data_IF_068183733389
#
_entry.id   IF_068183733389
#
_cell.length_a   1.000
_cell.length_b   1.000
_cell.length_c   1.000
_cell.angle_alpha   90.00
_cell.angle_beta   90.00
_cell.angle_gamma   90.00
#
_symmetry.space_group_name_H-M   'P 1'
#
loop_
_entity.id
_entity.type
_entity.pdbx_description
1 polymer ?
#
# COMPACT_ATOMS: atom_id res chain seq x y z
N UNK A 1 13.15 -15.18 20.24
CA UNK A 1 14.67 -14.44 20.02
C UNK A 1 14.84 -13.61 19.01
N UNK A 2 14.61 -12.48 18.97
CA UNK A 2 14.62 -11.78 17.77
C UNK A 2 15.66 -11.82 16.70
N UNK A 3 15.13 -12.37 15.98
CA UNK A 3 15.69 -13.02 14.50
C UNK A 3 15.81 -11.94 13.55
N UNK A 4 14.66 -11.56 13.56
CA UNK A 4 14.44 -10.47 12.70
C UNK A 4 13.76 -9.19 13.04
N UNK A 5 14.35 -7.84 13.19
CA UNK A 5 13.40 -6.42 13.30
C UNK A 5 13.51 -5.73 12.29
N UNK A 6 12.12 -5.27 12.65
CA UNK A 6 11.75 -3.92 11.44
C UNK A 6 12.49 -2.86 11.62
N UNK A 7 13.17 -2.32 10.51
CA UNK A 7 13.91 -1.29 11.22
C UNK A 7 13.07 -0.12 9.96
N UNK A 8 12.40 0.88 11.22
CA UNK A 8 12.56 2.31 10.29
C UNK A 8 13.44 3.24 10.18
N UNK A 9 13.51 3.44 8.66
CA UNK A 9 13.84 4.77 8.24
C UNK A 9 13.20 5.97 7.64
N UNK A 10 13.25 6.77 8.27
CA UNK A 10 12.83 8.38 8.72
C UNK A 10 13.47 9.44 7.44
N UNK A 11 12.60 9.76 6.66
CA UNK A 11 13.29 11.21 5.85
C UNK A 11 12.84 12.61 6.45
N UNK A 12 14.22 13.02 6.14
CA UNK A 12 14.16 14.37 6.51
C UNK A 12 13.89 15.12 5.41
N UNK A 13 12.56 16.19 5.68
CA UNK A 13 12.32 17.27 5.08
C UNK A 13 11.11 16.58 4.32
N UNK A 14 10.29 17.49 3.22
CA UNK A 14 9.17 17.31 2.81
C UNK A 14 10.11 16.96 1.07
N UNK A 15 10.04 15.81 0.97
CA UNK A 15 10.34 16.14 -1.34
C UNK A 15 8.85 17.11 -1.74
N UNK A 16 9.44 18.31 -2.63
CA UNK A 16 8.99 18.63 -3.14
C UNK A 16 7.80 17.90 -3.96
N UNK A 17 6.47 17.47 -3.51
CA UNK A 17 5.58 16.44 -4.13
C UNK A 17 5.25 17.56 -5.55
N UNK A 18 5.36 17.09 -6.45
CA UNK A 18 5.07 17.97 -7.98
C UNK A 18 3.78 18.26 -8.22
N UNK A 19 2.85 17.34 -7.58
CA UNK A 19 1.72 17.42 -7.49
C UNK A 19 1.08 17.83 -5.96
N UNK A 20 -0.11 18.70 -5.59
CA UNK A 20 -0.46 19.12 -4.25
C UNK A 20 -1.05 18.00 -3.46
N UNK A 21 -0.97 17.13 -2.66
CA UNK A 21 -0.94 16.18 -1.67
C UNK A 21 -2.85 16.14 -1.67
N UNK A 22 -3.28 16.79 -2.26
CA UNK A 22 -4.96 16.97 -2.58
C UNK A 22 -4.80 16.55 -3.65
N UNK A 23 -4.59 16.22 -4.82
CA UNK A 23 -4.71 15.12 -5.70
C UNK A 23 -4.73 13.87 -5.58
N UNK A 24 -3.90 13.49 -4.38
CA UNK A 24 -3.71 11.92 -4.59
C UNK A 24 -3.98 11.44 -3.12
N UNK A 25 -4.83 12.17 -2.55
CA UNK A 25 -5.11 11.25 -1.42
C UNK A 25 -7.07 11.15 -1.61
N UNK A 26 -7.52 11.35 -2.68
CA UNK A 26 -8.46 11.70 -2.90
C UNK A 26 -9.30 10.33 -4.02
N UNK A 27 -8.29 9.65 -4.59
CA UNK A 27 -8.85 8.69 -5.46
C UNK A 27 -9.53 7.52 -5.06
N UNK A 28 -9.20 7.87 -3.22
CA UNK A 28 -9.78 6.36 -2.61
C UNK A 28 -11.43 6.64 -2.81
N UNK A 29 -11.88 8.17 -2.79
CA UNK A 29 -13.38 8.54 -2.97
C UNK A 29 -13.86 8.07 -4.63
N UNK A 30 -13.19 8.50 -5.62
CA UNK A 30 -13.78 7.91 -7.03
C UNK A 30 -13.42 6.38 -7.35
N UNK A 31 -12.17 5.51 -6.06
CA UNK A 31 -12.81 4.36 -6.06
C UNK A 31 -14.11 3.67 -5.75
N UNK A 32 -15.21 4.68 -5.04
CA UNK A 32 -16.46 4.03 -4.54
C UNK A 32 -17.07 3.54 -5.91
N UNK A 33 -17.02 4.45 -6.86
CA UNK A 33 -17.67 4.06 -8.28
C UNK A 33 -17.58 2.90 -9.11
N UNK A 34 -15.68 2.91 -9.11
CA UNK A 34 -15.25 1.43 -9.46
C UNK A 34 -15.79 -0.08 -8.93
N UNK A 35 -16.70 0.52 -7.80
CA UNK A 35 -17.40 -0.65 -6.88
C UNK A 35 -18.91 -0.39 -7.46
N UNK A 36 -19.15 0.76 -7.52
CA UNK A 36 -20.65 0.47 -7.79
C UNK A 36 -20.98 0.36 -9.68
N UNK A 37 -19.74 0.12 -10.20
CA UNK A 37 -20.12 0.13 -11.57
C UNK A 37 -19.83 -1.56 -12.07
N UNK A 38 -19.01 -2.00 -10.97
CA UNK A 38 -18.76 -3.40 -11.35
C UNK A 38 -20.07 -4.34 -10.62
N UNK A 39 -20.50 -3.78 -9.53
CA UNK A 39 -21.77 -3.62 -8.83
C UNK A 39 -23.03 -3.84 -9.93
N UNK A 40 -23.15 -2.86 -10.65
CA UNK A 40 -24.14 -2.37 -11.71
C UNK A 40 -24.39 -2.96 -12.74
N UNK A 41 -23.08 -3.29 -13.61
CA UNK A 41 -22.80 -3.65 -14.23
C UNK A 41 -22.92 -5.35 -14.80
N UNK A 42 -22.37 -6.30 -13.36
CA UNK A 42 -22.08 -7.56 -13.10
C UNK A 42 -22.84 -8.04 -11.99
N UNK A 43 -23.29 -7.19 -11.12
CA UNK A 43 -24.00 -8.20 -10.19
C UNK A 43 -24.93 -7.27 -9.49
N UNK A 44 -26.06 -7.81 -10.06
CA UNK A 44 -27.85 -7.71 -9.73
C UNK A 44 -27.86 -5.82 -9.28
N UNK A 45 -28.46 -5.26 -10.42
CA UNK A 45 -29.37 -3.95 -10.25
C UNK A 45 -29.37 -3.64 -8.67
N UNK A 46 -30.45 -4.41 -7.67
CA UNK A 46 -30.94 -4.19 -6.92
C UNK A 46 -29.76 -3.75 -5.59
N UNK A 47 -28.82 -4.06 -5.90
CA UNK A 47 -27.49 -3.25 -4.42
C UNK A 47 -27.50 -1.96 -4.60
N UNK A 48 -27.92 -1.35 -5.89
CA UNK A 48 -27.70 0.04 -6.10
C UNK A 48 -28.84 0.80 -5.11
N UNK A 49 -29.14 0.56 -4.11
CA UNK A 49 -30.05 1.21 -3.39
C UNK A 49 -29.80 1.86 -2.03
N UNK A 50 -28.34 1.17 -1.62
CA UNK A 50 -27.82 1.76 -0.51
C UNK A 50 -27.13 3.01 -0.61
N UNK A 51 -27.39 3.61 0.15
CA UNK A 51 -26.55 5.79 0.55
C UNK A 51 -25.40 5.58 1.13
N UNK A 52 -25.21 4.18 1.57
CA UNK A 52 -24.04 3.98 2.34
C UNK A 52 -22.49 4.01 1.31
N UNK A 53 -21.40 5.02 1.60
CA UNK A 53 -20.50 4.87 0.72
C UNK A 53 -19.63 3.51 0.69
N UNK A 54 -19.76 3.01 -0.57
CA UNK A 54 -19.18 1.33 -0.70
C UNK A 54 -17.58 1.47 -0.85
N UNK A 55 -17.04 0.74 -0.19
CA UNK A 55 -15.86 0.49 -0.44
C UNK A 55 -15.47 -0.57 -1.12
N UNK A 56 -14.26 -1.03 -2.07
CA UNK A 56 -13.92 -2.04 -2.42
C UNK A 56 -13.95 -3.05 -1.74
N UNK A 57 -13.74 -3.26 -0.57
CA UNK A 57 -14.66 -4.54 0.39
C UNK A 57 -15.59 -4.90 0.61
N UNK A 58 -16.63 -3.43 0.48
CA UNK A 58 -18.16 -4.13 0.18
C UNK A 58 -18.49 -4.21 -1.05
N UNK A 59 -17.80 -3.94 -2.63
CA UNK A 59 -17.83 -4.68 -3.90
C UNK A 59 -16.89 -6.17 -3.80
N UNK A 60 -16.18 -6.33 -2.90
CA UNK A 60 -16.18 -7.92 -2.53
C UNK A 60 -16.80 -8.49 -2.17
N UNK A 61 -17.50 -8.44 -0.84
CA UNK A 61 -18.67 -8.93 -0.61
C UNK A 61 -19.55 -9.55 -1.45
N UNK A 62 -20.36 -8.56 -2.07
CA UNK A 62 -21.03 -8.80 -2.91
C UNK A 62 -20.73 -9.63 -4.07
N UNK A 63 -19.72 -9.40 -4.33
CA UNK A 63 -19.32 -10.46 -5.46
C UNK A 63 -19.19 -12.02 -4.70
N UNK A 64 -18.55 -11.85 -3.77
CA UNK A 64 -18.55 -13.43 -3.01
C UNK A 64 -19.96 -13.24 -2.69
N UNK A 65 -21.04 -12.95 -2.20
CA UNK A 65 -22.79 -13.20 -2.47
C UNK A 65 -23.16 -13.81 -3.85
N UNK A 66 -22.78 -13.15 -4.54
CA UNK A 66 -23.24 -13.12 -5.98
C UNK A 66 -22.50 -14.70 -6.54
N UNK A 67 -21.63 -14.88 -6.60
CA UNK A 67 -20.75 -16.17 -7.23
C UNK A 67 -19.98 -16.54 -5.69
N UNK A 68 -20.23 -17.46 -4.97
CA UNK A 68 -20.09 -18.22 -4.24
C UNK A 68 -18.69 -19.14 -4.82
N UNK A 69 -17.36 -18.92 -3.97
CA UNK A 69 -16.21 -19.35 -4.31
C UNK A 69 -14.96 -18.93 -5.35
N UNK A 70 -15.60 -17.61 -5.78
CA UNK A 70 -14.43 -15.93 -6.58
C UNK A 70 -14.61 -15.25 -5.37
N UNK A 71 -12.99 -15.09 -5.01
CA UNK A 71 -12.28 -13.51 -4.59
C UNK A 71 -11.91 -12.86 -5.49
N UNK A 72 -12.21 -11.79 -5.38
CA UNK A 72 -11.14 -11.30 -6.24
C UNK A 72 -10.18 -10.85 -6.15
N UNK A 73 -9.09 -12.03 -6.68
CA UNK A 73 -7.68 -12.25 -6.47
C UNK A 73 -7.24 -11.21 -8.02
N UNK A 74 -6.09 -10.69 -7.75
CA UNK A 74 -5.16 -10.47 -8.58
C UNK A 74 -4.32 -10.85 -9.59
N UNK A 75 -4.86 -12.61 -9.07
CA UNK A 75 -3.60 -13.89 -9.53
C UNK A 75 -4.30 -14.99 -10.10
N UNK A 76 -5.62 -15.14 -9.95
CA UNK A 76 -6.35 -15.85 -10.68
C UNK A 76 -6.67 -15.43 -12.37
N UNK A 77 -6.38 -16.38 -13.23
CA UNK A 77 -6.15 -16.71 -14.33
C UNK A 77 -7.44 -16.36 -14.92
N UNK A 78 -7.86 -15.28 -16.43
CA UNK A 78 -9.01 -15.21 -17.38
C UNK A 78 -9.73 -14.68 -16.58
N UNK A 79 -9.53 -13.08 -15.94
CA UNK A 79 -10.70 -11.95 -16.31
C UNK A 79 -11.21 -11.76 -14.78
N UNK A 80 -10.23 -11.09 -13.93
CA UNK A 80 -10.68 -10.46 -12.50
C UNK A 80 -11.33 -9.51 -12.68
N UNK A 81 -12.49 -9.37 -11.88
CA UNK A 81 -13.56 -7.67 -12.08
C UNK A 81 -13.03 -6.87 -12.37
N UNK A 82 -11.72 -6.60 -12.02
CA UNK A 82 -11.08 -5.40 -12.36
C UNK A 82 -10.54 -5.39 -13.68
N UNK A 83 -10.34 -6.53 -14.29
CA UNK A 83 -9.69 -6.32 -15.50
C UNK A 83 -11.47 -6.84 -16.83
N UNK A 84 -12.35 -7.12 -16.06
CA UNK A 84 -13.68 -6.99 -17.03
C UNK A 84 -14.54 -5.68 -16.76
N UNK A 85 -14.21 -5.01 -16.04
CA UNK A 85 -15.22 -3.60 -15.67
C UNK A 85 -14.27 -2.31 -15.74
N UNK A 86 -12.99 -2.53 -15.79
CA UNK A 86 -11.82 -1.61 -15.95
C UNK A 86 -10.88 -1.34 -17.25
N UNK A 87 -10.74 -0.12 -17.88
CA UNK A 87 -9.76 -0.23 -18.89
C UNK A 87 -8.64 0.11 -18.20
N UNK A 88 -7.60 -0.04 -18.65
CA UNK A 88 -6.18 0.05 -18.73
C UNK A 88 -5.81 1.32 -19.04
N UNK A 89 -4.96 2.15 -18.21
CA UNK A 89 -5.10 3.67 -18.38
C UNK A 89 -5.56 4.91 -17.42
N UNK A 90 -5.59 5.94 -18.11
CA UNK A 90 -6.00 7.22 -17.89
C UNK A 90 -7.57 6.97 -18.36
N UNK A 91 -8.70 6.87 -17.34
CA UNK A 91 -10.15 7.30 -17.91
C UNK A 91 -10.07 9.20 -17.76
N UNK A 92 -11.09 9.64 -18.45
CA UNK A 92 -10.82 11.19 -18.33
C UNK A 92 -12.00 11.32 -18.13
N UNK A 93 -12.82 12.39 -17.49
CA UNK A 93 -14.08 12.71 -17.11
C UNK A 93 -14.91 12.93 -17.89
N UNK A 94 -14.36 13.07 -19.23
CA UNK A 94 -15.47 13.45 -20.29
C UNK A 94 -15.52 11.57 -20.71
N UNK A 95 -14.78 10.95 -20.85
CA UNK A 95 -15.24 9.71 -21.65
C UNK A 95 -16.02 8.46 -20.91
N UNK A 96 -15.93 9.34 -19.05
CA UNK A 96 -16.49 8.77 -17.89
C UNK A 96 -18.04 9.08 -18.40
N UNK A 97 -18.47 10.29 -18.74
CA UNK A 97 -19.81 10.98 -18.95
C UNK A 97 -20.14 10.63 -20.18
N UNK A 98 -18.99 10.23 -21.50
CA UNK A 98 -20.07 10.47 -22.77
C UNK A 98 -20.20 8.72 -22.72
N UNK A 99 -19.37 7.67 -22.49
CA UNK A 99 -19.87 6.31 -22.36
C UNK A 99 -20.91 5.96 -21.46
N UNK A 100 -21.42 7.14 -20.83
CA UNK A 100 -22.48 6.86 -19.71
C UNK A 100 -22.58 6.21 -18.96
N UNK A 101 -20.92 5.99 -18.15
CA UNK A 101 -20.45 5.02 -17.03
C UNK A 101 -20.72 6.14 -15.96
N UNK A 102 -20.54 7.16 -16.18
CA UNK A 102 -20.83 8.26 -14.64
C UNK A 102 -21.77 8.92 -15.50
N UNK A 103 -22.89 9.31 -14.51
CA UNK A 103 -23.81 10.89 -14.36
C UNK A 103 -22.60 11.78 -13.87
N UNK A 104 -22.96 13.31 -13.90
CA UNK A 104 -22.49 14.30 -13.42
C UNK A 104 -22.74 14.26 -12.06
N UNK A 105 -23.62 14.31 -11.55
CA UNK A 105 -24.18 14.16 -10.14
C UNK A 105 -23.38 12.95 -9.69
N UNK A 106 -23.32 11.04 -10.11
CA UNK A 106 -22.15 10.60 -9.49
C UNK A 106 -21.11 10.96 -9.24
N UNK A 107 -20.27 11.68 -10.45
CA UNK A 107 -18.83 12.38 -9.98
C UNK A 107 -18.49 13.39 -9.26
N UNK A 108 -19.57 14.05 -8.88
CA UNK A 108 -19.73 15.11 -7.93
C UNK A 108 -20.29 14.95 -6.50
N UNK A 109 -20.73 13.50 -5.95
CA UNK A 109 -21.13 12.93 -5.03
C UNK A 109 -19.51 12.22 -4.95
N UNK A 110 -18.76 11.76 -5.66
CA UNK A 110 -17.47 11.00 -5.19
C UNK A 110 -16.18 12.14 -5.24
N UNK A 111 -16.16 13.23 -5.50
CA UNK A 111 -15.35 14.08 -5.35
C UNK A 111 -15.61 14.90 -3.97
N UNK A 112 -14.58 15.58 -3.55
CA UNK A 112 -14.16 16.50 -2.44
C UNK A 112 -13.89 17.85 -3.29
N UNK A 113 -14.52 18.95 -2.59
CA UNK A 113 -14.19 20.50 -3.03
C UNK A 113 -12.81 20.56 -3.25
N UNK A 114 -12.03 19.69 -2.95
CA UNK A 114 -10.38 19.82 -3.50
C UNK A 114 -10.34 19.08 -4.91
N UNK A 115 -11.08 17.89 -4.90
CA UNK A 115 -10.65 17.21 -6.35
C UNK A 115 -11.50 17.11 -7.30
N UNK A 116 -12.67 18.12 -6.85
CA UNK A 116 -13.96 18.64 -8.04
C UNK A 116 -13.70 18.72 -9.33
N UNK A 117 -12.48 19.38 -9.78
CA UNK A 117 -11.68 19.87 -11.19
C UNK A 117 -10.86 18.83 -11.76
N UNK A 118 -10.76 17.33 -11.10
CA UNK A 118 -9.85 16.57 -11.21
C UNK A 118 -10.47 16.09 -12.50
N UNK A 119 -9.48 16.06 -14.11
CA UNK A 119 -10.26 15.13 -15.16
C UNK A 119 -9.78 14.11 -16.00
N UNK A 120 -8.89 13.21 -14.43
CA UNK A 120 -8.05 12.24 -14.92
C UNK A 120 -7.75 10.89 -13.94
N UNK A 121 -8.18 10.15 -14.56
CA UNK A 121 -8.70 9.02 -13.49
C UNK A 121 -7.70 7.63 -13.65
N UNK A 122 -7.35 7.23 -12.84
CA UNK A 122 -6.29 6.06 -12.97
C UNK A 122 -7.27 4.70 -12.12
N UNK A 123 -8.52 4.61 -12.70
CA UNK A 123 -9.28 3.58 -11.91
C UNK A 123 -9.39 2.07 -11.75
N UNK A 124 -8.28 1.61 -12.60
CA UNK A 124 -7.96 0.10 -12.93
C UNK A 124 -6.91 0.20 -12.08
N UNK A 125 -5.63 0.73 -12.04
CA UNK A 125 -4.51 0.58 -11.61
C UNK A 125 -4.72 0.32 -9.74
N UNK A 126 -5.42 1.31 -9.77
CA UNK A 126 -5.91 2.07 -8.26
C UNK A 126 -6.77 0.74 -7.25
N UNK A 127 -7.88 0.47 -8.52
CA UNK A 127 -8.32 -0.98 -7.67
C UNK A 127 -7.49 -2.66 -7.77
N UNK A 128 -6.41 -2.76 -8.61
CA UNK A 128 -5.32 -3.35 -8.91
C UNK A 128 -4.60 -3.59 -7.67
N UNK A 129 -4.21 -2.33 -7.38
CA UNK A 129 -3.18 -1.84 -5.95
C UNK A 129 -4.06 -2.45 -5.03
N UNK A 130 -5.26 -1.61 -4.76
CA UNK A 130 -5.85 -2.09 -3.48
C UNK A 130 -6.59 -3.73 -2.98
N UNK A 131 -7.06 -4.11 -4.36
CA UNK A 131 -6.71 -5.80 -4.04
C UNK A 131 -5.82 -6.77 -3.86
N UNK A 132 -4.75 -6.20 -4.60
CA UNK A 132 -3.24 -7.05 -4.69
C UNK A 132 -2.68 -6.96 -3.14
N UNK A 133 -3.18 -5.34 -2.64
CA UNK A 133 -2.51 -5.02 -1.26
C UNK A 133 -3.37 -5.79 0.12
N UNK A 134 -4.77 -6.05 0.22
CA UNK A 134 -5.51 -6.90 0.92
C UNK A 134 -5.04 -8.32 0.73
N UNK A 135 -4.92 -8.71 -0.54
CA UNK A 135 -4.17 -10.52 -0.55
C UNK A 135 -2.86 -10.86 0.27
N UNK A 136 -1.98 -9.55 0.26
CA UNK A 136 -0.70 -9.29 0.14
C UNK A 136 -0.78 -9.56 1.66
N UNK A 137 -1.68 -8.84 2.44
CA UNK A 137 -1.90 -8.61 3.53
C UNK A 137 -2.05 -10.10 4.52
N UNK A 138 -3.27 -10.52 3.93
CA UNK A 138 -3.79 -11.77 4.52
C UNK A 138 -2.88 -12.99 4.43
N UNK A 139 -1.95 -12.76 3.01
CA UNK A 139 -0.52 -14.19 2.96
C UNK A 139 0.30 -13.66 4.24
N UNK A 140 0.81 -12.55 4.18
CA UNK A 140 1.62 -12.21 5.19
C UNK A 140 1.31 -12.83 6.77
N UNK A 141 -0.46 -12.56 7.03
CA UNK A 141 -0.56 -12.99 8.24
C UNK A 141 -0.82 -14.49 8.04
N UNK A 142 -1.08 -14.70 7.13
CA UNK A 142 -1.07 -16.61 7.16
C UNK A 142 0.31 -17.51 7.14
N UNK A 143 1.37 -16.68 6.90
CA UNK A 143 2.46 -17.10 7.26
C UNK A 143 3.36 -16.70 8.24
N UNK A 144 2.41 -16.04 9.22
CA UNK A 144 2.66 -15.60 10.86
C UNK A 144 1.96 -16.10 11.21
N UNK A 145 1.12 -16.94 11.09
CA UNK A 145 0.09 -17.55 11.88
C UNK A 145 0.85 -18.98 12.74
N UNK A 146 1.54 -19.86 12.30
CA UNK A 146 2.71 -21.02 12.60
C UNK A 146 3.76 -20.16 13.78
N UNK A 147 3.51 -18.98 13.76
CA UNK A 147 5.05 -17.95 14.36
C UNK A 147 4.58 -18.48 15.90
N UNK A 148 5.15 -18.95 16.98
CA UNK A 148 5.09 -19.20 18.07
C UNK A 148 4.98 -17.56 18.77
N UNK A 149 4.67 -17.22 20.06
CA UNK A 149 5.31 -16.20 20.84
C UNK A 149 6.74 -16.07 20.68
N UNK A 150 7.38 -16.75 20.81
CA UNK A 150 8.93 -16.43 20.63
C UNK A 150 9.44 -16.19 19.47
N UNK A 151 9.02 -15.87 18.74
CA UNK A 151 9.03 -15.42 17.22
C UNK A 151 9.94 -16.37 16.32
N UNK A 152 9.73 -18.08 16.92
CA UNK A 152 10.77 -19.02 16.10
C UNK A 152 10.40 -19.25 14.67
N UNK A 153 11.06 -19.09 13.79
CA UNK A 153 10.99 -19.39 12.56
C UNK A 153 11.95 -20.52 12.13
N UNK A 154 12.82 -21.06 13.01
CA UNK A 154 13.46 -22.32 12.98
C UNK A 154 13.04 -23.78 12.42
N UNK A 155 11.36 -23.52 12.07
CA UNK A 155 10.86 -24.75 11.60
C UNK A 155 10.36 -24.27 9.97
N UNK A 156 10.55 -23.15 9.89
CA UNK A 156 9.90 -22.46 8.76
C UNK A 156 11.43 -22.06 7.99
N UNK A 157 12.52 -22.44 7.57
CA UNK A 157 13.62 -21.59 6.94
C UNK A 157 13.20 -21.21 5.38
N UNK A 158 12.28 -20.83 5.09
CA UNK A 158 11.84 -20.39 4.12
C UNK A 158 11.40 -18.75 4.68
N UNK A 159 10.39 -19.04 5.32
CA UNK A 159 9.71 -17.88 5.82
C UNK A 159 10.14 -16.28 5.98
N UNK A 160 11.26 -16.33 6.34
CA UNK A 160 11.58 -14.39 6.27
C UNK A 160 11.87 -14.32 4.41
N UNK A 161 12.39 -14.88 3.68
CA UNK A 161 12.51 -14.38 2.25
C UNK A 161 10.84 -14.66 1.50
N UNK A 162 9.77 -15.24 2.27
CA UNK A 162 8.73 -15.50 1.56
C UNK A 162 7.90 -14.05 2.42
N UNK A 163 7.66 -13.69 3.18
CA UNK A 163 7.82 -12.32 3.94
C UNK A 163 8.44 -11.36 3.43
N UNK A 164 9.27 -11.14 3.27
CA UNK A 164 10.30 -9.97 2.24
C UNK A 164 10.33 -10.19 0.68
N UNK A 165 9.62 -11.25 0.13
CA UNK A 165 8.66 -11.34 -1.40
C UNK A 165 7.82 -10.42 -1.44
N UNK A 166 6.89 -10.32 -0.33
CA UNK A 166 5.43 -9.77 0.14
C UNK A 166 5.93 -8.24 0.00
N UNK A 167 6.62 -7.69 0.86
CA UNK A 167 6.99 -6.56 0.95
C UNK A 167 7.58 -6.25 -0.05
N UNK A 168 8.43 -6.61 -0.89
CA UNK A 168 9.22 -6.25 -2.18
C UNK A 168 7.73 -5.70 -3.36
N UNK A 169 7.12 -7.31 -3.23
CA UNK A 169 5.59 -7.02 -4.46
C UNK A 169 5.16 -5.59 -3.71
N UNK A 170 4.65 -5.25 -2.55
CA UNK A 170 4.19 -4.21 -1.74
C UNK A 170 4.43 -2.74 -2.45
N UNK A 171 5.72 -2.62 -1.93
CA UNK A 171 6.58 -1.43 -2.25
C UNK A 171 6.62 -1.32 -3.89
N UNK A 172 6.66 -2.06 -4.96
CA UNK A 172 6.10 -2.38 -6.74
C UNK A 172 4.68 -1.97 -6.92
N UNK A 173 4.05 -2.40 -6.09
CA UNK A 173 2.29 -1.74 -6.60
C UNK A 173 2.18 -0.63 -5.66
N UNK A 174 2.84 -0.15 -4.98
CA UNK A 174 2.75 1.35 -4.65
C UNK A 174 3.89 2.51 -5.43
N UNK A 175 4.77 1.83 -5.95
CA UNK A 175 5.14 2.99 -7.01
C UNK A 175 4.95 2.68 -8.17
N UNK A 176 4.09 1.28 -8.72
CA UNK A 176 4.08 1.35 -10.01
C UNK A 176 2.00 1.91 -10.34
N UNK A 177 1.18 1.05 -9.40
CA UNK A 177 -0.26 0.97 -9.59
C UNK A 177 -1.00 1.96 -8.77
N UNK A 178 -0.21 2.12 -7.19
CA UNK A 178 -0.59 3.19 -6.50
C UNK A 178 0.22 4.67 -6.87
N UNK A 179 1.33 4.70 -7.01
CA UNK A 179 1.98 5.36 -7.57
C UNK A 179 2.27 6.94 -5.96
N UNK A 180 2.39 6.04 -5.05
CA UNK A 180 2.81 6.85 -4.09
C UNK A 180 3.92 6.94 -3.24
N UNK A 181 4.85 5.93 -4.23
CA UNK A 181 6.27 6.01 -3.98
C UNK A 181 7.09 7.69 -3.94
N UNK A 182 8.59 8.02 -3.93
CA UNK A 182 8.73 8.73 -4.72
C UNK A 182 10.87 8.52 -4.72
N UNK A 183 11.46 9.10 -5.56
CA UNK A 183 12.94 8.55 -6.02
C UNK A 183 13.70 8.81 -4.53
N UNK A 184 13.39 9.61 -3.75
CA UNK A 184 13.74 9.29 -2.58
C UNK A 184 13.65 8.07 -1.58
N UNK A 185 12.33 7.49 -1.34
CA UNK A 185 12.06 6.57 -0.99
C UNK A 185 12.50 5.01 -1.67
N UNK A 186 12.56 5.32 -3.00
CA UNK A 186 12.86 3.70 -4.14
C UNK A 186 14.22 3.85 -3.97
N UNK A 187 15.29 4.98 -3.93
CA UNK A 187 16.82 4.99 -3.61
C UNK A 187 16.70 4.31 -2.23
N UNK A 188 16.01 4.95 -1.41
CA UNK A 188 16.03 4.42 0.29
C UNK A 188 16.42 2.65 0.27
N UNK A 189 14.64 2.28 -0.27
CA UNK A 189 14.69 0.40 -0.56
C UNK A 189 15.40 0.44 -0.77
N UNK A 190 16.02 0.41 -2.31
CA UNK A 190 17.22 0.21 -2.73
C UNK A 190 18.62 0.26 -2.12
N UNK A 191 18.91 1.10 -1.35
CA UNK A 191 19.92 0.92 -0.14
C UNK A 191 19.63 -0.22 0.62
N UNK A 192 18.66 0.07 1.01
CA UNK A 192 18.32 -1.60 2.32
C UNK A 192 18.16 -2.65 1.57
N UNK A 193 17.65 -2.50 0.84
CA UNK A 193 17.69 -4.12 0.26
C UNK A 193 19.69 -4.62 -0.20
N UNK A 194 20.12 -3.44 -0.62
CA UNK A 194 21.88 -3.37 -0.53
C UNK A 194 22.82 -3.85 0.57
N UNK A 195 22.28 -3.51 1.35
CA UNK A 195 22.56 -3.49 2.87
C UNK A 195 22.16 -4.99 3.58
N UNK A 196 21.23 -6.10 3.05
CA UNK A 196 20.94 -6.76 3.41
C UNK A 196 19.48 -7.14 3.69
N UNK A 197 18.56 -6.42 3.49
CA UNK A 197 17.45 -6.42 3.71
C UNK A 197 16.75 -7.29 3.18
N UNK A 198 16.12 -8.51 3.60
CA UNK A 198 15.20 -9.45 2.91
C UNK A 198 13.82 -8.70 1.78
N UNK A 199 13.35 -7.92 2.74
CA UNK A 199 12.26 -7.01 2.18
C UNK A 199 12.28 -5.61 2.54
N UNK A 200 11.79 -5.06 1.47
CA UNK A 200 11.95 -3.37 2.08
C UNK A 200 11.30 -2.47 1.61
N UNK A 201 10.17 -1.97 1.89
CA UNK A 201 9.45 -1.25 1.37
C UNK A 201 9.02 0.53 2.11
N UNK A 202 8.24 1.49 1.67
CA UNK A 202 7.78 2.68 1.89
C UNK A 202 6.46 1.84 3.44
N UNK A 203 6.07 3.08 4.29
CA UNK A 203 5.61 2.56 5.22
C UNK A 203 4.68 4.25 5.36
N UNK A 204 3.30 3.69 5.93
CA UNK A 204 2.21 5.13 6.10
C UNK A 204 2.05 5.63 4.21
N UNK A 205 1.42 6.60 4.19
CA UNK A 205 0.83 7.61 2.80
C UNK A 205 1.58 7.32 1.81
N UNK A 206 3.17 7.23 2.19
CA UNK A 206 3.99 7.79 1.05
C UNK A 206 4.59 9.00 0.78
N UNK A 207 4.86 9.43 -0.66
CA UNK A 207 5.08 10.38 -1.01
C UNK A 207 6.29 10.93 0.05
N UNK A 208 7.16 10.55 0.27
CA UNK A 208 8.07 10.82 1.41
C UNK A 208 7.67 10.09 2.38
N UNK A 209 7.91 10.47 3.58
CA UNK A 209 8.04 9.42 4.85
C UNK A 209 9.59 8.83 5.28
N UNK A 210 8.49 7.13 5.76
CA UNK A 210 9.75 6.47 6.55
C UNK A 210 9.87 5.40 5.18
N UNK A 211 10.82 4.57 5.07
CA UNK A 211 10.67 2.66 4.83
C UNK A 211 10.62 2.23 6.18
N UNK A 212 10.02 0.81 5.85
CA UNK A 212 10.40 -1.32 6.84
C UNK A 212 11.01 -1.67 5.96
N UNK A 213 11.75 -1.96 7.06
CA UNK A 213 12.88 -2.83 6.24
C UNK A 213 12.94 -4.44 6.90
N UNK A 214 12.54 -5.90 6.60
CA UNK A 214 12.94 -7.00 7.60
C UNK A 214 14.66 -7.17 7.31
N UNK A 215 14.99 -7.58 8.00
CA UNK A 215 16.54 -7.91 8.47
C UNK A 215 16.92 -8.38 9.42
N UNK A 216 17.85 -9.66 9.01
CA UNK A 216 18.79 -10.40 9.55
C UNK A 216 18.91 -9.71 10.98
N UNK A 217 18.83 -10.18 12.20
CA UNK A 217 19.28 -9.49 13.40
C UNK A 217 21.26 -9.44 13.35
N UNK A 218 21.84 -10.75 13.12
CA UNK A 218 22.98 -10.80 13.03
C UNK A 218 23.82 -9.93 11.63
N UNK A 219 22.59 -8.98 11.24
CA UNK A 219 23.10 -8.24 9.79
C UNK A 219 23.22 -7.16 10.00
N UNK A 220 22.67 -6.50 11.67
CA UNK A 220 21.66 -5.52 11.67
C UNK A 220 22.91 -3.97 11.93
N UNK A 221 23.66 -4.67 12.61
CA UNK A 221 24.92 -3.44 12.47
C UNK A 221 25.46 -3.03 11.28
N UNK A 222 25.80 -3.87 10.89
CA UNK A 222 26.13 -3.65 9.42
C UNK A 222 25.37 -2.86 8.30
N UNK A 223 24.00 -3.60 8.30
CA UNK A 223 22.70 -2.64 7.63
C UNK A 223 22.66 -1.44 7.91
N UNK A 224 22.81 -1.26 9.26
CA UNK A 224 22.09 0.36 10.03
C UNK A 224 23.32 1.14 9.35
N UNK A 225 24.72 1.00 9.39
CA UNK A 225 25.40 1.49 9.03
C UNK A 225 25.97 1.84 7.71
N UNK A 226 25.54 0.52 6.88
CA UNK A 226 25.54 1.35 5.86
C UNK A 226 24.75 1.97 4.77
N UNK A 227 22.99 1.70 5.38
CA UNK A 227 21.83 3.33 5.41
C UNK A 227 22.84 4.28 5.81
N UNK A 228 23.45 4.32 6.71
CA UNK A 228 24.16 6.04 7.05
C UNK A 228 24.86 6.64 6.06
N UNK A 229 25.98 5.49 5.67
CA UNK A 229 26.91 6.24 4.73
C UNK A 229 26.62 6.02 3.23
N UNK A 230 25.50 5.07 2.53
CA UNK A 230 25.11 5.23 1.39
C UNK A 230 23.83 6.16 0.83
N UNK A 231 23.17 6.07 2.20
CA UNK A 231 22.30 7.23 1.66
C UNK A 231 22.16 8.64 2.45
N UNK A 232 22.43 8.83 3.68
CA UNK A 232 22.29 10.09 4.59
C UNK A 232 23.40 10.25 4.09
N UNK A 233 24.18 10.16 4.25
CA UNK A 233 26.13 10.81 4.20
C UNK A 233 25.94 11.59 3.13
N UNK A 234 25.25 10.50 1.60
CA UNK A 234 25.63 11.11 1.06
C UNK A 234 24.68 12.42 0.35
N UNK A 235 23.73 12.37 0.80
CA UNK A 235 22.73 13.54 1.12
C UNK A 235 23.04 14.74 2.12
N UNK A 236 24.30 14.92 2.50
CA UNK A 236 25.14 16.28 3.31
C UNK A 236 24.17 15.69 4.75
N UNK A 237 23.83 14.88 5.39
CA UNK A 237 23.36 14.62 7.03
C UNK A 237 24.77 14.04 7.80
N UNK A 238 24.58 15.20 9.15
CA UNK A 238 25.95 14.27 9.59
C UNK A 238 25.76 12.78 10.26
N UNK A 239 26.95 12.72 10.81
CA UNK A 239 26.32 11.11 11.44
C UNK A 239 25.38 11.04 12.59
N UNK A 240 25.64 12.49 13.30
CA UNK A 240 24.81 12.49 14.52
C UNK A 240 23.25 12.74 14.19
N UNK A 241 22.83 13.08 12.51
CA UNK A 241 21.59 13.26 12.31
C UNK A 241 21.16 11.85 11.98
N UNK A 242 22.05 11.40 10.94
CA UNK A 242 21.67 9.48 10.63
C UNK A 242 21.86 9.05 11.39
N UNK A 243 22.08 9.08 12.44
CA UNK A 243 21.63 7.84 14.02
C UNK A 243 20.48 8.02 14.52
N UNK A 244 19.90 9.00 14.06
CA UNK A 244 18.50 9.25 14.66
C UNK A 244 17.16 8.91 13.92
N UNK A 245 17.70 9.05 12.07
CA UNK A 245 16.75 8.68 11.22
C UNK A 245 16.76 7.36 11.40
N UNK A 246 17.80 6.36 11.43
CA UNK A 246 17.86 5.00 11.22
C UNK A 246 17.83 4.18 12.54
N UNK A 247 16.62 4.02 13.04
CA UNK A 247 16.25 3.18 14.45
C UNK A 247 15.66 1.87 13.94
N UNK A 248 15.75 0.78 15.30
CA UNK A 248 15.12 -0.28 15.51
C UNK A 248 13.81 -0.25 16.20
N UNK A 249 12.73 -1.05 15.65
CA UNK A 249 11.65 -0.80 16.73
C UNK A 249 11.29 -2.17 16.94
N UNK A 250 10.27 -2.38 17.95
CA UNK A 250 9.80 -3.77 18.50
C UNK A 250 8.41 -2.60 18.88
N UNK A 251 7.23 -4.00 18.48
CA UNK A 251 5.89 -3.92 18.86
C UNK A 251 5.58 -3.33 20.31
N UNK A 252 5.29 -1.97 20.73
CA UNK A 252 5.03 -0.82 21.47
C UNK A 252 3.82 -1.33 22.75
N UNK A 253 3.71 -1.08 23.74
CA UNK A 253 2.56 -0.91 24.58
C UNK A 253 1.30 -0.04 23.64
N UNK A 254 0.11 -0.50 23.25
CA UNK A 254 -1.02 1.01 23.11
C UNK A 254 -0.46 2.03 23.78
N UNK A 255 -2.11 3.35 23.70
CA UNK A 255 -2.01 3.96 24.51
C UNK A 255 -2.45 3.89 25.71
N UNK A 256 -1.83 4.35 26.71
CA UNK A 256 -2.26 4.38 28.60
C UNK A 256 -1.93 5.30 29.08
N UNK A 257 -2.85 5.25 30.33
CA UNK A 257 -2.20 6.35 31.52
C UNK A 257 -1.20 6.35 32.66
N UNK A 258 -0.66 7.12 32.41
CA UNK A 258 0.31 6.77 33.39
C UNK A 258 0.02 7.43 34.73
N UNK A 259 0.14 6.90 35.69
CA UNK A 259 -0.38 7.26 37.28
C UNK A 259 1.22 8.06 37.61
N UNK A 260 0.99 9.44 38.31
CA UNK A 260 2.20 9.94 38.62
C UNK A 260 1.93 10.21 40.22
N UNK A 261 2.84 9.52 40.91
CA UNK A 261 2.43 9.54 42.69
C UNK A 261 3.13 11.06 43.02
#
# INVERSE_FOLDING_TARGET
NGKNLLSLVDLPAPVQIPYGIEHLLNITSCLYRVVQLLIKQSLDPELNTSTRPLCLADAQQAWKQARPGLMLTSEQTDGSIVERCLKVGVDTRDQLLMDGRMTVNDLDLCLTPTTKNMTEFKLRARAEHVYAEAERTLAFYDLCQPLTAAGDTSLLADLPQKLGELMNRSQESCAKLYECSCPALDDLVNVCKSAGAIGSRLTGAGWGGCTVSLVPVTDLTHFMHQIRRDYYEKRGFSQFEADQLVFVSKPGPPAGVMLVD
#
